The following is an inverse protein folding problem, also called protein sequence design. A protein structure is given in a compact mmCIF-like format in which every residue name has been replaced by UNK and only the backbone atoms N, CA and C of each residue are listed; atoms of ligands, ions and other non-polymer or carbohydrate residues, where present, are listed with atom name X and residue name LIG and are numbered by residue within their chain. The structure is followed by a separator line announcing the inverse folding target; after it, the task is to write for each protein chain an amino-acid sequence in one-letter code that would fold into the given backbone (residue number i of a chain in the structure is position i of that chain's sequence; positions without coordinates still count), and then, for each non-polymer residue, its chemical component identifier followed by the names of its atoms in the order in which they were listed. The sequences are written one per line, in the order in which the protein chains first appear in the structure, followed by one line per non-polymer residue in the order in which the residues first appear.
data_IF_112852034981
#
_entry.id   IF_112852034981
#
_cell.length_a   1.000
_cell.length_b   1.000
_cell.length_c   1.000
_cell.angle_alpha   90.00
_cell.angle_beta   90.00
_cell.angle_gamma   90.00
#
_symmetry.space_group_name_H-M   'P 1'
#
loop_
_entity.id
_entity.type
_entity.pdbx_description
1 polymer ?
#
# COMPACT_ATOMS: atom_id res chain seq x y z
N UNK A 1 -7.15 -11.78 0.72
CA UNK A 1 -7.94 -12.57 -0.46
C UNK A 1 -6.58 -13.11 -0.90
N UNK A 2 -5.52 -13.00 -1.06
CA UNK A 2 -4.00 -13.28 -1.76
C UNK A 2 -3.61 -14.43 -0.73
N UNK A 3 -3.35 -13.85 0.34
CA UNK A 3 -3.10 -14.83 1.76
C UNK A 3 -4.07 -16.18 2.00
N UNK A 4 -5.25 -15.76 2.18
CA UNK A 4 -6.38 -17.09 1.43
C UNK A 4 -6.21 -17.81 1.28
N UNK A 5 -5.92 -17.67 -0.46
CA UNK A 5 -5.74 -18.43 -1.21
C UNK A 5 -4.80 -19.58 -1.20
N UNK A 6 -3.54 -18.76 -0.99
CA UNK A 6 -2.80 -19.19 -0.27
C UNK A 6 -2.08 -20.43 0.53
N UNK A 7 -2.88 -19.64 1.65
CA UNK A 7 -3.02 -20.76 2.75
C UNK A 7 -4.00 -21.74 2.20
N UNK A 8 -5.07 -21.85 2.11
CA UNK A 8 -5.98 -22.91 1.33
C UNK A 8 -5.66 -23.72 0.25
N UNK A 9 -4.56 -23.40 -0.22
CA UNK A 9 -3.72 -24.35 -1.29
C UNK A 9 -2.81 -24.83 -0.64
N UNK A 10 -1.94 -24.61 0.30
CA UNK A 10 -1.55 -25.15 0.90
C UNK A 10 -1.49 -26.10 2.04
N UNK A 11 -2.77 -25.77 2.42
CA UNK A 11 -3.39 -26.81 3.86
C UNK A 11 -2.82 -25.52 5.13
N UNK A 12 -2.22 -24.61 5.27
CA UNK A 12 -1.60 -23.74 6.19
C UNK A 12 -2.59 -22.84 7.00
N UNK A 13 -1.71 -22.97 8.17
CA UNK A 13 -2.74 -21.57 8.66
C UNK A 13 -2.29 -20.20 8.26
N UNK A 14 -4.00 -19.59 8.46
CA UNK A 14 -3.90 -18.26 7.86
C UNK A 14 -3.00 -17.16 8.24
N UNK A 15 -3.27 -17.10 9.70
CA UNK A 15 -2.25 -16.43 10.81
C UNK A 15 -0.51 -16.28 9.92
N UNK A 16 -0.15 -18.27 9.70
CA UNK A 16 1.48 -18.18 9.82
C UNK A 16 1.73 -17.26 8.31
N UNK A 17 0.80 -17.83 6.96
CA UNK A 17 1.10 -16.79 5.59
C UNK A 17 0.60 -15.52 5.82
N UNK A 18 -0.07 -15.26 6.78
CA UNK A 18 0.00 -13.58 6.91
C UNK A 18 1.38 -12.80 7.45
N UNK A 19 1.79 -13.78 8.33
CA UNK A 19 3.04 -13.83 9.07
C UNK A 19 4.06 -13.15 8.48
N UNK A 20 4.00 -14.69 7.27
CA UNK A 20 5.19 -14.42 6.25
C UNK A 20 5.37 -13.58 5.14
N UNK A 21 4.25 -13.39 4.98
CA UNK A 21 4.00 -12.04 4.04
C UNK A 21 4.23 -10.75 4.98
N UNK A 22 3.89 -10.31 5.83
CA UNK A 22 4.58 -9.69 6.38
C UNK A 22 5.77 -9.42 6.64
N UNK A 23 6.48 -10.16 7.18
CA UNK A 23 8.02 -10.41 7.64
C UNK A 23 8.69 -10.19 6.34
N UNK A 24 8.43 -10.41 5.20
CA UNK A 24 9.24 -10.61 3.77
C UNK A 24 8.73 -9.15 3.29
N UNK A 25 7.47 -8.49 3.20
CA UNK A 25 7.47 -6.64 3.39
C UNK A 25 8.15 -6.16 4.12
N UNK A 26 7.83 -6.46 5.40
CA UNK A 26 8.97 -5.71 6.33
C UNK A 26 10.77 -5.29 5.71
N UNK A 27 11.28 -6.95 5.41
CA UNK A 27 12.68 -6.68 4.76
C UNK A 27 12.99 -6.07 4.00
N UNK A 28 11.88 -6.25 2.78
CA UNK A 28 11.80 -5.39 1.68
C UNK A 28 11.83 -3.99 2.43
N UNK A 29 10.86 -3.14 3.21
CA UNK A 29 11.46 -2.13 3.73
C UNK A 29 12.18 -1.84 4.28
N UNK A 30 13.00 -2.49 5.24
CA UNK A 30 14.31 -1.82 6.01
C UNK A 30 15.72 -1.84 4.98
N UNK A 31 15.26 -2.78 3.95
CA UNK A 31 16.67 -2.74 2.70
C UNK A 31 15.98 -1.63 1.79
N UNK A 32 15.08 -1.31 1.46
CA UNK A 32 14.92 -0.19 0.76
C UNK A 32 15.16 1.35 1.62
N UNK A 33 14.57 1.14 2.51
CA UNK A 33 14.89 2.18 3.49
C UNK A 33 16.97 2.69 3.39
N UNK A 34 17.24 1.63 4.02
CA UNK A 34 18.92 1.50 4.18
C UNK A 34 19.31 2.13 2.49
N UNK A 35 19.37 1.67 1.82
CA UNK A 35 19.67 1.97 0.37
C UNK A 35 19.34 2.92 0.53
N UNK A 36 18.11 3.66 0.44
CA UNK A 36 17.65 5.28 0.77
C UNK A 36 18.51 6.31 1.69
N UNK A 37 18.72 5.98 2.78
CA UNK A 37 19.69 6.71 3.39
C UNK A 37 21.29 6.85 3.36
N UNK A 38 21.26 5.48 2.77
CA UNK A 38 23.25 5.22 1.95
C UNK A 38 23.35 6.17 1.21
N UNK A 39 22.57 6.47 0.15
CA UNK A 39 22.52 7.55 -0.81
C UNK A 39 22.04 9.42 -0.40
N UNK A 40 22.24 9.28 0.90
CA UNK A 40 21.47 10.39 1.37
C UNK A 40 22.86 10.84 2.31
N UNK A 41 24.02 11.77 2.39
CA UNK A 41 24.55 12.65 3.10
C UNK A 41 23.57 12.77 4.46
N UNK A 42 23.16 11.94 4.88
CA UNK A 42 22.35 12.24 6.45
C UNK A 42 23.13 12.39 7.49
N UNK A 43 22.92 13.09 8.45
CA UNK A 43 23.56 13.14 9.48
C UNK A 43 23.12 11.79 10.25
N UNK A 44 24.30 11.43 11.37
CA UNK A 44 23.40 10.52 12.11
C UNK A 44 22.44 10.51 12.81
N UNK A 45 22.35 11.69 13.49
CA UNK A 45 20.76 12.46 14.30
C UNK A 45 19.58 11.84 13.79
N UNK A 46 19.73 12.08 12.27
CA UNK A 46 18.61 11.97 11.79
C UNK A 46 18.62 10.05 11.58
N UNK A 47 19.44 9.67 10.85
CA UNK A 47 19.24 8.38 11.12
C UNK A 47 18.83 7.76 11.96
N UNK A 48 19.47 8.13 13.12
CA UNK A 48 18.96 7.30 14.30
C UNK A 48 17.58 7.69 14.65
N UNK A 49 16.78 8.69 14.59
CA UNK A 49 15.43 9.17 14.85
C UNK A 49 14.72 8.93 14.02
N UNK A 50 14.99 8.23 12.41
CA UNK A 50 14.13 7.21 11.92
C UNK A 50 14.04 5.35 11.97
N UNK A 51 15.42 5.51 12.69
CA UNK A 51 15.76 3.53 13.14
C UNK A 51 15.12 3.56 14.76
N UNK A 52 14.43 4.35 15.01
CA UNK A 52 14.30 4.36 16.76
C UNK A 52 13.11 2.91 16.77
N UNK A 53 13.02 2.15 18.09
CA UNK A 53 12.32 1.26 18.02
C UNK A 53 10.58 1.86 17.50
N UNK A 54 10.02 2.82 18.09
CA UNK A 54 8.88 3.24 17.99
C UNK A 54 8.62 3.18 16.28
N UNK A 55 9.56 3.70 15.41
CA UNK A 55 9.29 3.68 13.90
C UNK A 55 9.15 1.90 13.20
N UNK A 56 10.84 1.60 13.88
CA UNK A 56 10.67 0.09 13.56
C UNK A 56 9.65 -0.90 13.61
N UNK A 57 9.42 -0.66 15.44
CA UNK A 57 8.45 -1.36 15.93
C UNK A 57 6.71 -1.18 15.16
N UNK A 58 6.79 0.12 14.89
CA UNK A 58 4.85 0.53 14.61
C UNK A 58 4.43 -0.54 13.79
N UNK A 59 4.98 -1.25 12.63
CA UNK A 59 4.28 -1.82 11.91
C UNK A 59 3.80 -3.38 12.52
N UNK A 60 4.65 -3.65 13.51
CA UNK A 60 4.37 -5.14 13.86
C UNK A 60 4.07 -4.95 15.21
N UNK A 61 3.69 -3.46 15.89
CA UNK A 61 3.40 -3.94 17.67
C UNK A 61 1.84 -3.67 17.85
N UNK A 62 1.43 -3.65 16.74
CA UNK A 62 -0.25 -4.02 17.19
C UNK A 62 -0.53 -5.16 16.96
N UNK A 63 -0.57 -6.22 18.01
CA UNK A 63 -0.77 -7.59 17.86
C UNK A 63 -2.35 -7.89 17.54
N UNK A 64 -2.97 -7.19 17.86
CA UNK A 64 -4.72 -7.63 16.91
C UNK A 64 -5.03 -7.33 15.19
N UNK A 65 -3.67 -6.55 15.14
CA UNK A 65 -3.72 -6.55 13.53
C UNK A 65 -3.28 -7.52 12.62
N UNK A 66 -3.46 -8.15 12.53
CA UNK A 66 -2.12 -9.36 11.77
C UNK A 66 -1.59 -9.10 10.13
N UNK A 67 -2.17 -7.50 9.42
CA UNK A 67 -1.60 -7.44 8.54
C UNK A 67 -1.76 -6.03 8.60
N UNK A 68 -0.43 -5.01 9.03
CA UNK A 68 -0.26 -3.33 8.64
C UNK A 68 -0.26 -3.19 7.34
N UNK A 69 -1.54 -2.85 6.56
CA UNK A 69 -1.66 -2.55 4.75
C UNK A 69 -0.13 -0.95 4.58
N UNK A 70 0.06 -0.71 5.80
CA UNK A 70 1.11 0.59 5.63
C UNK A 70 2.27 0.49 5.56
N UNK A 71 2.98 -0.88 5.38
CA UNK A 71 4.41 -1.04 4.97
C UNK A 71 4.53 -1.15 3.59
N UNK A 72 3.32 -1.94 2.53
CA UNK A 72 2.90 -1.89 0.94
C UNK A 72 3.32 -0.39 0.99
N UNK A 73 2.25 0.16 1.31
CA UNK A 73 2.35 1.99 1.20
C UNK A 73 3.92 2.48 1.20
N UNK A 74 4.48 2.05 2.17
CA UNK A 74 6.01 2.86 2.21
C UNK A 74 6.90 2.11 1.53
N UNK A 75 7.00 1.14 1.26
CA UNK A 75 7.45 0.08 -0.08
C UNK A 75 7.19 1.02 -1.40
N UNK A 76 5.98 1.22 -1.55
CA UNK A 76 5.48 1.88 -2.96
C UNK A 76 5.89 3.27 -3.12
N UNK A 77 6.04 4.01 -1.79
CA UNK A 77 6.63 5.69 -1.97
C UNK A 77 8.43 5.23 -2.11
N UNK A 78 8.68 4.36 -0.90
CA UNK A 78 10.15 4.15 -1.46
C UNK A 78 10.72 4.12 -2.59
N UNK A 79 9.54 3.28 -3.41
CA UNK A 79 10.40 2.77 -4.75
C UNK A 79 9.94 3.61 -5.76
N UNK A 80 8.89 4.44 -5.55
CA UNK A 80 8.59 5.78 -6.29
C UNK A 80 9.83 6.83 -6.27
N UNK A 81 9.69 6.42 -5.36
CA UNK A 81 11.30 8.17 -5.09
C UNK A 81 12.80 7.51 -5.46
N UNK A 82 13.20 6.06 -5.65
CA UNK A 82 14.17 5.48 -6.48
C UNK A 82 13.60 5.66 -7.75
N UNK A 83 12.85 5.27 -8.07
CA UNK A 83 12.56 5.50 -9.71
C UNK A 83 12.20 7.13 -9.88
N UNK A 84 11.96 8.05 -9.35
CA UNK A 84 12.15 9.05 -9.74
C UNK A 84 13.69 9.96 -9.76
N UNK A 85 14.68 9.25 -9.10
CA UNK A 85 16.31 9.85 -9.30
C UNK A 85 16.37 9.69 -10.46
N UNK A 86 16.88 11.07 -10.78
CA UNK A 86 17.18 11.72 -12.29
C UNK A 86 18.81 10.98 -12.29
N UNK A 87 19.02 10.01 -11.60
CA UNK A 87 21.00 9.50 -12.04
C UNK A 87 20.23 7.77 -11.63
N UNK A 88 19.20 7.04 -11.85
CA UNK A 88 18.30 6.12 -11.89
C UNK A 88 18.31 5.61 -13.30
N UNK A 89 19.30 4.61 -13.59
CA UNK A 89 18.85 3.83 -14.83
C UNK A 89 17.06 3.24 -15.03
N UNK A 90 16.64 3.06 -13.90
CA UNK A 90 15.17 2.92 -14.35
C UNK A 90 13.86 4.19 -13.79
N UNK A 91 14.35 5.06 -14.29
CA UNK A 91 13.92 6.57 -14.31
C UNK A 91 12.55 6.06 -15.32
N UNK A 92 13.22 5.44 -16.40
CA UNK A 92 12.05 4.88 -17.92
C UNK A 92 10.93 4.29 -17.64
N UNK A 93 10.73 4.05 -16.11
CA UNK A 93 9.87 2.94 -16.14
C UNK A 93 8.70 3.43 -15.01
N UNK A 94 9.52 4.95 -14.80
CA UNK A 94 8.33 5.89 -13.58
C UNK A 94 6.83 5.72 -14.05
N UNK A 95 6.83 5.97 -15.37
CA UNK A 95 5.29 6.15 -16.15
C UNK A 95 4.99 4.45 -15.68
N UNK A 96 5.43 3.76 -16.11
CA UNK A 96 4.57 1.90 -16.20
C UNK A 96 4.68 1.77 -14.36
N UNK A 97 5.16 2.00 -13.91
CA UNK A 97 5.19 1.72 -12.29
C UNK A 97 3.73 2.63 -12.30
N UNK A 98 3.70 4.01 -12.20
CA UNK A 98 2.17 4.72 -11.82
C UNK A 98 1.14 3.80 -12.63
N UNK A 99 1.30 3.58 -13.60
CA UNK A 99 -0.02 2.72 -14.26
C UNK A 99 0.07 1.61 -14.15
N UNK A 100 1.00 0.72 -13.53
CA UNK A 100 0.57 -0.57 -12.92
C UNK A 100 0.31 -0.60 -11.23
N UNK A 101 1.40 0.09 -10.51
CA UNK A 101 1.13 -0.73 -9.21
C UNK A 101 0.14 0.50 -8.97
N UNK A 102 0.05 1.75 -8.83
CA UNK A 102 -0.28 2.24 -8.14
C UNK A 102 -1.97 1.82 -8.07
N UNK A 103 -2.96 1.54 -9.01
CA UNK A 103 -4.07 0.83 -9.10
C UNK A 103 -3.67 -0.30 -8.25
N UNK A 104 -2.73 -1.23 -8.21
CA UNK A 104 -2.71 -2.38 -7.12
C UNK A 104 -2.85 -1.87 -5.41
N UNK A 105 -1.90 -0.55 -5.07
CA UNK A 105 -1.98 -0.19 -3.93
C UNK A 105 -3.34 0.24 -3.76
N UNK A 106 -3.90 0.92 -4.49
CA UNK A 106 -5.26 1.64 -4.33
C UNK A 106 -6.12 0.32 -4.01
N UNK A 107 -5.99 -0.80 -4.83
CA UNK A 107 -6.84 -1.97 -4.22
C UNK A 107 -6.48 -2.37 -2.34
N UNK A 108 -5.36 -2.31 -2.04
CA UNK A 108 -5.13 -2.74 -0.58
C UNK A 108 -5.22 -1.51 0.14
N UNK A 109 -5.21 -0.45 -0.27
CA UNK A 109 -4.97 0.85 0.05
C UNK A 109 -5.78 1.70 -0.38
N UNK A 110 -7.46 2.35 -0.10
CA UNK A 110 -7.75 3.40 -1.28
C UNK A 110 -7.74 4.67 -0.72
N UNK A 111 -6.80 4.63 0.84
CA UNK A 111 -6.82 6.76 1.01
C UNK A 111 -5.61 6.38 0.41
N UNK A 112 -4.96 6.07 -0.46
CA UNK A 112 -3.82 6.38 -1.05
C UNK A 112 -3.40 7.54 -2.22
N UNK A 113 -4.98 7.83 -2.36
CA UNK A 113 -5.78 8.63 -3.28
C UNK A 113 -5.39 9.86 -3.06
N UNK A 114 -5.35 10.36 -1.83
CA UNK A 114 -4.48 11.62 -0.84
C UNK A 114 -3.48 12.05 -1.09
N UNK A 115 -2.43 11.21 -1.57
CA UNK A 115 -1.41 11.27 -1.77
C UNK A 115 -1.12 12.02 -3.25
N UNK A 116 -2.08 11.52 -4.48
CA UNK A 116 -1.53 11.73 -5.33
C UNK A 116 -1.14 13.04 -5.76
N UNK A 117 -1.29 14.09 -5.08
CA UNK A 117 -0.97 15.51 -5.06
C UNK A 117 0.49 15.47 -5.02
N UNK A 118 0.98 15.16 -4.12
CA UNK A 118 2.00 14.57 -3.94
C UNK A 118 3.09 13.96 -4.62
N UNK A 119 2.60 12.59 -5.49
CA UNK A 119 3.30 12.24 -6.49
C UNK A 119 3.41 12.62 -7.81
N UNK A 120 2.48 13.50 -8.12
CA UNK A 120 2.20 14.54 -8.79
C UNK A 120 3.27 15.84 -9.19
N UNK A 121 3.38 16.35 -8.09
CA UNK A 121 4.44 17.37 -7.75
C UNK A 121 5.63 16.82 -7.60
N UNK A 122 6.30 16.06 -6.99
CA UNK A 122 7.58 14.93 -7.24
C UNK A 122 7.97 15.33 -8.83
N UNK A 123 6.32 14.85 -9.41
CA UNK A 123 7.03 13.83 -10.93
C UNK A 123 7.35 15.69 -11.88
N UNK A 124 6.36 16.89 -11.75
CA UNK A 124 6.51 17.93 -12.33
C UNK A 124 7.97 19.01 -11.54
N UNK A 125 8.59 18.51 -10.38
CA UNK A 125 9.58 19.10 -9.87
C UNK A 125 10.98 18.23 -11.08
N UNK A 126 11.08 16.57 -10.57
CA UNK A 126 11.83 15.85 -11.98
C UNK A 126 11.68 16.38 -12.76
N UNK A 127 10.50 16.54 -13.87
CA UNK A 127 10.67 16.77 -15.38
C UNK A 127 10.68 18.32 -15.53
N UNK A 128 10.64 19.56 -14.56
CA UNK A 128 10.62 20.49 -14.69
C UNK A 128 9.51 20.94 -15.99
N UNK A 129 8.46 20.41 -15.03
CA UNK A 129 7.08 20.51 -16.23
C UNK A 129 7.22 22.31 -16.21
N UNK A 130 6.64 23.16 -17.20
CA UNK A 130 6.44 24.60 -17.23
C UNK A 130 5.04 24.57 -18.22
N UNK A 131 4.67 23.48 -18.95
CA UNK A 131 3.30 23.93 -19.93
C UNK A 131 2.27 22.69 -19.05
N UNK A 132 0.97 23.76 -19.07
CA UNK A 132 0.03 22.95 -18.92
C UNK A 132 -0.33 21.42 -19.51
N UNK A 133 0.13 21.54 -21.03
CA UNK A 133 -0.50 20.20 -21.50
C UNK A 133 0.84 18.70 -20.93
N UNK A 134 1.59 19.42 -20.68
CA UNK A 134 2.49 17.99 -20.10
C UNK A 134 2.21 17.86 -17.97
N UNK A 135 1.39 18.61 -17.46
CA UNK A 135 0.54 18.73 -16.31
C UNK A 135 -0.48 17.66 -16.66
N UNK A 136 -1.42 17.95 -17.21
CA UNK A 136 -2.05 16.90 -17.88
C UNK A 136 -2.09 15.77 -18.05
N UNK A 137 -1.05 15.65 -19.03
CA UNK A 137 -0.61 14.54 -19.07
C UNK A 137 -0.31 13.27 -17.96
N UNK A 138 0.56 13.97 -16.76
CA UNK A 138 0.94 13.70 -15.52
C UNK A 138 -0.84 12.78 -14.97
N UNK A 139 -1.29 13.73 -14.72
CA UNK A 139 -2.30 13.52 -14.16
C UNK A 139 -3.06 12.28 -14.87
N UNK A 140 -2.86 12.29 -16.17
CA UNK A 140 -3.60 10.91 -16.51
C UNK A 140 -3.32 9.53 -16.54
N UNK A 141 -1.84 9.72 -16.19
CA UNK A 141 -0.95 8.08 -15.73
C UNK A 141 -1.77 7.78 -13.85
N UNK A 142 -2.40 8.86 -13.73
CA UNK A 142 -3.05 8.39 -12.17
C UNK A 142 -4.76 7.62 -12.64
N UNK A 143 -5.14 8.00 -14.01
CA UNK A 143 -6.36 7.58 -14.09
C UNK A 143 -6.92 6.20 -13.94
N UNK A 144 -6.08 5.09 -14.06
CA UNK A 144 -6.58 3.74 -13.58
C UNK A 144 -6.68 3.59 -12.36
N UNK A 145 -6.09 4.26 -11.62
CA UNK A 145 -5.78 4.62 -10.14
C UNK A 145 -7.31 4.91 -9.58
N UNK A 146 -7.33 6.22 -10.14
CA UNK A 146 -8.40 7.00 -9.82
C UNK A 146 -9.72 6.00 -9.88
N UNK A 147 -9.89 5.60 -11.41
CA UNK A 147 -11.03 4.67 -11.45
C UNK A 147 -11.47 3.61 -10.75
N UNK A 148 -10.20 3.17 -10.22
CA UNK A 148 -10.49 1.60 -9.39
C UNK A 148 -11.03 2.36 -7.77
N UNK A 149 -10.34 3.39 -7.65
CA UNK A 149 -10.97 4.70 -5.87
C UNK A 149 -12.47 4.43 -6.34
N UNK A 150 -13.07 5.47 -7.09
CA UNK A 150 -14.14 5.68 -7.87
C UNK A 150 -15.15 4.28 -7.87
N UNK A 151 -14.79 3.22 -8.43
CA UNK A 151 -15.53 2.12 -8.45
C UNK A 151 -15.98 1.83 -7.12
N UNK A 152 -15.10 1.34 -5.59
CA UNK A 152 -15.21 1.00 -4.55
C UNK A 152 -16.10 1.95 -3.79
N UNK A 153 -16.09 3.38 -4.28
CA UNK A 153 -16.68 4.28 -3.85
C UNK A 153 -18.39 4.28 -4.19
N UNK A 154 -17.90 3.73 -5.36
CA UNK A 154 -19.62 3.53 -5.86
C UNK A 154 -20.50 2.13 -5.69
N UNK A 155 -19.87 1.42 -5.29
CA UNK A 155 -20.14 0.05 -5.44
C UNK A 155 -19.66 -0.66 -3.63
N UNK A 156 -19.81 -0.37 -2.83
CA UNK A 156 -19.36 -0.37 -1.15
C UNK A 156 -19.98 -1.91 -1.18
N UNK A 157 -19.27 -2.45 -0.31
CA UNK A 157 -19.35 -3.89 0.02
C UNK A 157 -21.07 -4.11 0.13
N UNK A 158 -21.91 -5.04 -0.26
CA UNK A 158 -22.85 -5.69 0.57
C UNK A 158 -22.50 -6.31 1.71
N UNK A 159 -23.74 -6.23 2.90
CA UNK A 159 -23.86 -6.67 3.79
C UNK A 159 -24.09 -8.09 3.73
N UNK A 160 -24.65 -9.03 2.42
CA UNK A 160 -24.26 -10.31 2.00
C UNK A 160 -23.22 -10.62 2.01
N UNK A 161 -22.28 -10.39 1.12
CA UNK A 161 -21.16 -10.45 0.67
C UNK A 161 -19.94 -10.45 1.88
N UNK A 162 -20.38 -9.40 2.60
CA UNK A 162 -19.81 -9.44 4.04
C UNK A 162 -20.01 -10.48 5.21
N UNK A 163 -21.45 -10.85 4.88
CA UNK A 163 -21.45 -12.51 5.79
C UNK A 163 -20.98 -13.67 5.34
N UNK A 164 -20.80 -13.73 3.89
CA UNK A 164 -19.99 -14.90 2.96
C UNK A 164 -18.97 -15.02 3.85
N UNK A 165 -18.10 -13.68 3.12
CA UNK A 165 -16.34 -13.50 3.98
C UNK A 165 -16.10 -14.14 5.40
N UNK A 166 -17.59 -13.58 6.10
CA UNK A 166 -17.32 -13.73 7.58
C UNK A 166 -17.38 -15.38 7.63
N UNK A 167 -18.37 -15.93 6.94
CA UNK A 167 -18.56 -17.62 7.23
C UNK A 167 -17.65 -18.15 6.64
N UNK A 168 -16.68 -17.90 5.24
CA UNK A 168 -15.86 -18.52 4.88
C UNK A 168 -14.81 -18.50 5.63
N UNK A 169 -14.34 -17.25 6.13
CA UNK A 169 -12.93 -17.39 7.07
C UNK A 169 -13.29 -18.18 8.50
N UNK A 170 -14.66 -18.41 8.91
CA UNK A 170 -14.69 -19.28 10.12
C UNK A 170 -14.78 -20.95 9.54
N UNK A 171 -15.59 -20.93 8.59
CA UNK A 171 -15.50 -22.13 7.63
C UNK A 171 -13.94 -23.13 7.51
N UNK A 172 -13.35 -22.08 6.94
CA UNK A 172 -12.09 -22.48 6.27
C UNK A 172 -11.19 -22.57 7.38
N UNK A 173 -11.11 -21.65 8.09
CA UNK A 173 -9.63 -21.37 9.18
C UNK A 173 -10.07 -20.94 10.60
N UNK A 174 -11.42 -21.36 11.01
CA UNK A 174 -12.11 -20.76 12.36
C UNK A 174 -11.23 -19.81 13.16
N UNK A 175 -11.34 -18.99 12.53
CA UNK A 175 -11.14 -17.88 12.49
C UNK A 175 -11.93 -16.46 12.41
N UNK A 176 -12.03 -15.51 13.49
CA UNK A 176 -13.81 -14.73 13.68
C UNK A 176 -12.74 -12.94 13.19
N UNK A 177 -13.81 -12.91 12.50
CA UNK A 177 -13.69 -11.46 11.54
C UNK A 177 -13.45 -10.05 12.73
N UNK A 178 -12.57 -9.51 13.17
CA UNK A 178 -12.36 -8.67 14.27
C UNK A 178 -12.97 -7.31 13.51
N UNK A 179 -12.49 -6.00 13.73
CA UNK A 179 -12.60 -4.61 13.53
C UNK A 179 -12.10 -4.59 12.29
N UNK A 180 -11.22 -4.96 11.86
CA UNK A 180 -10.67 -4.86 10.40
C UNK A 180 -11.54 -5.38 8.89
N UNK A 181 -12.46 -6.41 9.61
CA UNK A 181 -14.00 -6.70 8.54
C UNK A 181 -15.18 -6.03 9.10
N UNK A 182 -15.19 -5.23 10.04
CA UNK A 182 -16.04 -4.27 10.04
C UNK A 182 -15.90 -3.03 9.38
N UNK A 183 -16.84 -3.76 7.76
CA UNK A 183 -16.82 -2.98 6.78
C UNK A 183 -18.14 -2.14 6.93
N UNK A 184 -17.91 -0.79 7.04
CA UNK A 184 -19.38 -0.33 7.39
C UNK A 184 -20.06 -0.20 5.77
N UNK A 185 -20.81 -1.29 6.13
CA UNK A 185 -22.52 -1.46 4.79
C UNK A 185 -22.99 -0.15 5.11
N UNK A 186 -23.81 -0.24 3.87
CA UNK A 186 -25.01 0.99 3.55
C UNK A 186 -26.06 0.80 4.68
N UNK A 187 -26.34 -0.04 5.35
CA UNK A 187 -27.23 -0.06 6.22
C UNK A 187 -27.06 0.45 7.62
N UNK A 188 -25.58 0.89 7.69
CA UNK A 188 -25.20 1.15 9.14
C UNK A 188 -24.87 2.42 9.02
N UNK A 189 -24.95 3.12 7.98
CA UNK A 189 -25.60 4.83 7.80
C UNK A 189 -26.65 5.07 8.48
N UNK A 190 -27.39 4.20 7.98
CA UNK A 190 -29.06 5.06 7.97
C UNK A 190 -29.15 4.54 9.41
N UNK A 191 -28.32 4.21 10.80
CA UNK A 191 -28.99 3.61 11.86
C UNK A 191 -28.23 4.94 12.88
#
# INVERSE_FOLDING_TARGET
EISFHIAKFFNSDLRFVIFLFQVFSYLIFLYLTYKFFKNLDVNLIILFSIFTPIFLLYPVAEIEVLARKEVFLYIYFLTFIFLCNPSSKFQKYVNLYIVLVTPLICLIYEEVILFFPFLVSCLIIQRQIKTFSSFFKICLLFLPAISIVLYFFLYPLTAENHQLMKESLLNNFNERCYMSCALLTVNDINK
#
